data_IF_663108463439
#
_entry.id   IF_663108463439
#
_cell.length_a   1.000
_cell.length_b   1.000
_cell.length_c   1.000
_cell.angle_alpha   90.00
_cell.angle_beta   90.00
_cell.angle_gamma   90.00
#
_symmetry.space_group_name_H-M   'P 1'
#
loop_
_entity.id
_entity.type
_entity.pdbx_description
1 polymer ?
#
# COMPACT_ATOMS: atom_id res chain seq x y z
N UNK A 1 11.31 -6.45 -4.48
CA UNK A 1 11.08 -5.13 -4.84
C UNK A 1 10.66 -4.54 -3.18
N UNK A 2 11.13 -2.84 -3.07
CA UNK A 2 10.81 -2.73 -1.90
C UNK A 2 10.04 -1.72 -2.12
N UNK A 3 8.88 -1.98 -0.56
CA UNK A 3 7.77 -0.63 -0.95
C UNK A 3 8.52 0.35 -0.03
N UNK A 4 7.79 1.54 -1.16
CA UNK A 4 7.58 2.85 -0.83
C UNK A 4 7.26 3.61 0.41
N UNK A 5 7.51 4.02 1.59
CA UNK A 5 6.37 4.92 2.30
C UNK A 5 6.58 6.56 2.30
N UNK A 6 5.75 7.19 2.31
CA UNK A 6 6.11 8.45 2.48
C UNK A 6 5.13 9.22 3.49
N UNK A 7 4.99 10.18 4.14
CA UNK A 7 5.05 10.15 5.30
C UNK A 7 4.89 11.75 5.41
N UNK A 8 4.02 12.49 5.40
CA UNK A 8 3.86 13.86 5.16
C UNK A 8 2.67 14.56 6.30
N UNK A 9 2.93 15.03 7.29
CA UNK A 9 2.15 15.44 8.61
C UNK A 9 1.29 14.22 8.82
N UNK A 10 0.13 14.21 8.97
CA UNK A 10 -1.02 13.06 9.22
C UNK A 10 -1.26 12.03 8.04
N UNK A 11 -0.19 12.17 7.22
CA UNK A 11 -0.85 11.17 6.25
C UNK A 11 0.35 10.27 5.38
N UNK A 12 -0.21 9.40 5.27
CA UNK A 12 1.00 8.36 4.77
C UNK A 12 0.62 7.76 3.58
N UNK A 13 1.47 7.59 2.51
CA UNK A 13 1.44 6.88 1.43
C UNK A 13 2.20 5.66 1.16
N UNK A 14 1.85 4.45 0.95
CA UNK A 14 2.18 3.00 1.15
C UNK A 14 1.90 2.36 -0.20
N UNK A 15 3.64 2.91 -0.73
CA UNK A 15 3.18 2.01 -2.30
C UNK A 15 4.18 0.76 -2.58
N UNK A 16 3.89 -0.69 -2.85
CA UNK A 16 4.33 -1.52 -2.71
C UNK A 16 3.83 -2.41 -4.04
N UNK A 17 4.66 -3.89 -4.61
CA UNK A 17 3.94 -4.34 -5.43
C UNK A 17 3.99 -5.74 -4.70
N UNK A 18 2.65 -6.37 -5.05
CA UNK A 18 2.13 -7.51 -4.59
C UNK A 18 2.40 -8.42 -5.67
N UNK A 19 3.20 -9.64 -5.07
CA UNK A 19 2.96 -11.11 -5.89
C UNK A 19 2.46 -11.70 -6.15
N UNK A 20 1.93 -12.79 -7.15
CA UNK A 20 0.98 -13.86 -7.04
C UNK A 20 1.15 -14.56 -7.48
N UNK A 21 1.30 -15.76 -7.25
CA UNK A 21 1.53 -17.51 -8.05
C UNK A 21 0.85 -18.25 -8.19
N UNK A 22 0.01 -18.81 -8.85
CA UNK A 22 -0.81 -19.91 -8.72
C UNK A 22 -0.36 -20.96 -9.56
N UNK A 23 -0.91 -22.10 -9.98
CA UNK A 23 -0.32 -23.39 -10.37
C UNK A 23 -0.69 -22.85 -12.25
N UNK A 24 -1.24 -22.25 -12.65
CA UNK A 24 -0.97 -21.69 -13.84
C UNK A 24 -1.14 -20.12 -14.39
N UNK A 25 -1.03 -19.00 -13.10
CA UNK A 25 -0.59 -17.70 -13.27
C UNK A 25 0.40 -17.13 -12.52
N UNK A 26 1.08 -16.50 -12.48
CA UNK A 26 1.71 -15.31 -11.60
C UNK A 26 1.97 -14.03 -12.48
N UNK A 27 2.19 -13.09 -11.36
CA UNK A 27 2.18 -11.83 -12.21
C UNK A 27 2.33 -10.76 -10.73
N UNK A 28 2.14 -9.87 -10.95
CA UNK A 28 2.22 -8.73 -9.60
C UNK A 28 1.30 -7.68 -9.87
N UNK A 29 0.86 -6.86 -9.03
CA UNK A 29 0.03 -6.09 -8.96
C UNK A 29 0.52 -4.50 -7.75
N UNK A 30 0.72 -3.15 -8.27
CA UNK A 30 1.05 -2.34 -8.23
C UNK A 30 -0.11 -1.84 -7.07
N UNK A 31 -0.06 -1.91 -5.59
CA UNK A 31 -0.75 -1.33 -4.63
C UNK A 31 -0.31 -0.06 -3.80
N UNK A 32 -1.28 0.62 -3.89
CA UNK A 32 -0.79 1.90 -3.02
C UNK A 32 -1.90 2.06 -1.96
N UNK A 33 -1.66 2.54 -0.72
CA UNK A 33 -2.43 2.57 0.45
C UNK A 33 -2.22 3.97 1.17
N UNK A 34 -3.39 4.64 1.31
CA UNK A 34 -2.90 5.80 1.83
C UNK A 34 -3.66 5.48 2.89
N UNK A 35 -3.14 6.19 3.98
CA UNK A 35 -3.56 6.14 5.60
C UNK A 35 -3.56 7.45 6.27
N UNK A 36 -4.05 7.96 7.14
CA UNK A 36 -4.42 9.22 7.63
C UNK A 36 -4.40 8.98 9.11
N UNK A 37 -3.47 9.65 10.22
CA UNK A 37 -3.40 8.90 11.19
C UNK A 37 -4.71 10.35 12.65
N UNK A 38 -5.03 9.21 13.23
CA UNK A 38 -5.92 9.57 14.01
C UNK A 38 -6.08 9.41 15.49
N UNK A 39 -5.39 10.24 16.16
CA UNK A 39 -4.97 10.26 17.23
C UNK A 39 -3.44 9.54 17.58
N UNK A 40 -3.23 8.22 18.01
CA UNK A 40 -2.02 7.88 18.23
C UNK A 40 -1.72 6.43 17.25
N UNK A 41 -3.16 6.60 16.02
CA UNK A 41 -2.78 5.08 15.39
C UNK A 41 -2.83 5.68 13.76
N UNK A 42 -2.95 4.77 12.97
CA UNK A 42 -2.87 5.28 11.56
C UNK A 42 -4.43 4.19 11.36
N UNK A 43 -5.05 5.09 9.94
CA UNK A 43 -6.30 4.45 9.80
C UNK A 43 -6.25 4.41 8.18
N UNK A 44 -6.58 2.88 7.80
CA UNK A 44 -6.18 3.09 5.82
C UNK A 44 -7.65 3.99 5.82
N UNK A 45 -7.63 4.44 4.70
CA UNK A 45 -8.48 6.01 4.44
C UNK A 45 -9.00 5.27 3.31
N UNK A 46 -7.78 4.66 1.84
CA UNK A 46 -8.08 4.13 0.44
C UNK A 46 -7.09 3.44 -0.04
N UNK A 47 -7.60 2.68 -0.48
CA UNK A 47 -6.57 1.67 -1.41
C UNK A 47 -7.04 1.48 -2.82
N UNK A 48 -5.95 1.38 -3.41
CA UNK A 48 -5.72 1.72 -5.06
C UNK A 48 -5.10 0.55 -5.23
N UNK A 49 -5.67 -0.43 -6.39
CA UNK A 49 -4.70 -1.35 -6.83
C UNK A 49 -4.65 -1.31 -8.18
N UNK A 50 -3.01 -1.36 -8.74
CA UNK A 50 -2.82 -0.96 -10.37
C UNK A 50 -2.24 -1.86 -10.76
#
# INVERSE_FOLDING_TARGET
DEPQIVINGDRATAKFRQHYKSSSLSGSTNKTLILVRAGNRWLIQEENAR
#
